data_IF_149069463958
#
_entry.id   IF_149069463958
#
_cell.length_a   1.000
_cell.length_b   1.000
_cell.length_c   1.000
_cell.angle_alpha   90.00
_cell.angle_beta   90.00
_cell.angle_gamma   90.00
#
_symmetry.space_group_name_H-M   'P 1'
#
loop_
_entity.id
_entity.type
_entity.pdbx_description
1 polymer ?
#
# COMPACT_ATOMS: atom_id res chain seq x y z
N UNK A 1 18.48 27.02 -8.51
CA UNK A 1 17.09 26.76 -9.46
C UNK A 1 16.64 25.48 -9.44
N UNK A 2 15.80 25.12 -8.42
CA UNK A 2 15.23 23.68 -8.47
C UNK A 2 14.53 23.30 -9.74
N UNK A 3 14.72 22.51 -10.57
CA UNK A 3 14.17 21.95 -11.60
C UNK A 3 13.03 21.54 -11.07
N UNK A 4 11.37 21.81 -11.60
CA UNK A 4 10.29 20.79 -10.91
C UNK A 4 10.59 19.78 -11.64
N UNK A 5 10.34 18.65 -11.02
CA UNK A 5 10.17 17.63 -11.47
C UNK A 5 8.95 16.81 -12.33
N UNK A 6 8.31 16.09 -12.99
CA UNK A 6 7.19 15.71 -13.42
C UNK A 6 6.25 15.52 -11.55
N UNK A 7 5.25 15.84 -11.91
CA UNK A 7 4.02 15.43 -11.00
C UNK A 7 3.95 13.98 -11.42
N UNK A 8 3.07 13.82 -10.18
CA UNK A 8 2.85 12.48 -9.78
C UNK A 8 2.11 11.97 -10.60
N UNK A 9 0.83 12.05 -11.29
CA UNK A 9 0.52 11.74 -12.41
C UNK A 9 1.50 11.27 -13.62
N UNK A 10 2.21 12.39 -13.82
CA UNK A 10 2.75 12.60 -15.05
C UNK A 10 4.20 11.17 -15.11
N UNK A 11 4.70 11.25 -14.12
CA UNK A 11 5.67 10.23 -13.49
C UNK A 11 5.47 8.53 -13.81
N UNK A 12 4.03 8.81 -12.91
CA UNK A 12 3.29 7.34 -13.17
C UNK A 12 3.02 7.05 -14.63
N UNK A 13 2.45 7.79 -15.47
CA UNK A 13 2.24 6.86 -16.78
C UNK A 13 3.81 7.66 -17.01
N UNK A 14 5.02 7.89 -17.14
CA UNK A 14 6.42 7.56 -17.74
C UNK A 14 6.90 6.55 -17.28
N UNK A 15 6.79 5.97 -16.27
CA UNK A 15 7.09 4.80 -15.66
C UNK A 15 6.64 3.23 -16.48
N UNK A 16 5.22 3.96 -16.36
CA UNK A 16 3.97 3.13 -16.94
C UNK A 16 4.62 2.51 -18.74
N UNK A 17 5.26 3.49 -19.09
CA UNK A 17 5.62 3.70 -20.48
C UNK A 17 6.82 3.07 -20.49
N UNK A 18 7.84 3.13 -19.92
CA UNK A 18 9.24 2.37 -19.80
C UNK A 18 8.49 1.13 -19.15
N UNK A 19 7.58 0.87 -18.60
CA UNK A 19 7.51 -0.92 -18.47
C UNK A 19 6.88 -1.52 -19.55
N UNK A 20 6.10 -0.37 -20.93
CA UNK A 20 5.11 -1.32 -21.26
C UNK A 20 3.70 -1.85 -20.75
N UNK A 21 3.66 -0.82 -19.26
CA UNK A 21 2.08 -0.72 -18.99
C UNK A 21 1.13 0.05 -19.57
N UNK A 22 -0.07 -0.40 -19.46
CA UNK A 22 -1.14 0.34 -19.77
C UNK A 22 -1.97 1.33 -19.07
N UNK A 23 -1.88 2.57 -19.64
CA UNK A 23 -3.53 3.49 -18.45
C UNK A 23 -3.85 2.54 -18.36
N UNK A 24 -4.84 2.80 -17.16
CA UNK A 24 -6.19 1.80 -16.73
C UNK A 24 -7.57 2.67 -17.18
N UNK A 25 -8.21 2.06 -18.31
CA UNK A 25 -9.35 2.71 -18.47
C UNK A 25 -10.65 2.96 -17.62
N UNK A 26 -10.85 2.53 -16.74
CA UNK A 26 -11.36 2.44 -15.52
C UNK A 26 -10.87 2.77 -13.93
N UNK A 27 -11.13 3.35 -13.53
CA UNK A 27 -10.42 3.22 -11.94
C UNK A 27 -11.34 3.42 -10.77
N UNK A 28 -11.78 1.89 -10.26
CA UNK A 28 -12.24 1.81 -8.97
C UNK A 28 -12.03 2.23 -7.76
N UNK A 29 -12.29 2.96 -7.17
CA UNK A 29 -12.00 3.88 -5.70
C UNK A 29 -11.23 2.98 -4.92
N UNK A 30 -12.16 1.30 -4.70
CA UNK A 30 -12.04 0.26 -4.03
C UNK A 30 -10.64 -0.70 -4.09
N UNK A 31 -10.06 0.22 -5.88
CA UNK A 31 -8.97 -0.59 -6.11
C UNK A 31 -8.01 0.56 -5.99
N UNK A 32 -7.85 1.78 -5.40
CA UNK A 32 -6.79 2.74 -5.87
C UNK A 32 -6.87 2.81 -4.65
N UNK A 33 -7.27 2.50 -3.22
CA UNK A 33 -6.91 3.37 -2.04
C UNK A 33 -6.60 1.87 -1.21
N UNK A 34 -5.78 2.26 -0.11
CA UNK A 34 -5.52 0.97 1.36
C UNK A 34 -6.62 0.48 1.35
N UNK A 35 -6.75 -0.48 1.23
CA UNK A 35 -7.74 -1.73 1.74
C UNK A 35 -9.03 -1.34 2.90
N UNK A 36 -7.87 -1.07 3.84
CA UNK A 36 -8.67 -0.28 5.23
C UNK A 36 -9.23 1.07 5.06
N UNK A 37 -8.40 1.95 4.10
CA UNK A 37 -9.03 2.95 4.00
C UNK A 37 -10.32 3.09 2.89
N UNK A 38 -10.45 1.93 2.26
CA UNK A 38 -11.27 2.17 1.28
C UNK A 38 -12.92 1.56 2.14
N UNK A 39 -12.40 0.36 2.94
CA UNK A 39 -13.26 -0.14 3.95
C UNK A 39 -13.93 0.93 4.47
N UNK A 40 -13.37 1.52 5.11
CA UNK A 40 -14.52 2.72 6.35
C UNK A 40 -14.03 3.79 5.46
N UNK A 41 -13.91 4.13 4.47
CA UNK A 41 -14.32 5.48 3.97
C UNK A 41 -13.59 6.46 5.03
N UNK A 42 -12.26 6.39 5.53
CA UNK A 42 -11.82 7.76 6.13
C UNK A 42 -11.69 8.88 6.07
N UNK A 43 -11.84 9.42 4.73
CA UNK A 43 -11.52 10.55 3.84
C UNK A 43 -12.96 11.36 3.30
N UNK A 44 -13.67 10.08 3.57
CA UNK A 44 -15.31 10.57 3.24
C UNK A 44 -15.57 10.53 1.25
N UNK A 45 -14.47 9.80 0.86
CA UNK A 45 -14.38 10.03 -0.69
C UNK A 45 -16.21 8.70 -1.09
N UNK A 46 -16.79 8.21 0.02
CA UNK A 46 -18.13 7.49 -0.26
C UNK A 46 -19.31 8.62 0.29
N UNK A 47 -18.95 9.50 0.91
CA UNK A 47 -19.62 10.36 1.03
C UNK A 47 -20.18 11.65 0.32
N UNK A 48 -21.59 11.91 -0.68
CA UNK A 48 -21.87 13.10 -1.41
C UNK A 48 -20.88 14.39 -1.19
N UNK A 49 -20.06 14.76 -2.08
CA UNK A 49 -19.29 15.76 -2.26
C UNK A 49 -18.19 16.09 -2.04
N UNK A 50 -17.77 14.96 -1.70
CA UNK A 50 -15.99 14.89 -1.65
C UNK A 50 -15.24 14.98 -3.39
N UNK A 51 -14.34 16.14 -3.36
CA UNK A 51 -13.81 16.06 -4.55
C UNK A 51 -12.59 14.94 -4.67
N UNK A 52 -12.10 14.16 -5.24
CA UNK A 52 -11.24 13.43 -5.43
C UNK A 52 -10.70 13.32 -7.05
N UNK A 53 -9.42 13.18 -7.22
CA UNK A 53 -8.96 12.40 -8.65
C UNK A 53 -8.38 11.25 -8.82
N UNK A 54 -8.26 10.69 -9.49
CA UNK A 54 -7.10 9.18 -9.38
C UNK A 54 -6.72 9.04 -11.15
N UNK A 55 -5.53 8.35 -11.23
CA UNK A 55 -4.95 8.28 -12.42
C UNK A 55 -3.90 6.74 -12.05
N UNK A 56 -4.15 5.50 -13.02
CA UNK A 56 -3.48 4.42 -12.75
C UNK A 56 -2.98 3.34 -14.45
N UNK A 57 -2.18 2.89 -13.87
CA UNK A 57 -1.42 2.28 -14.79
C UNK A 57 -1.50 0.65 -14.42
N UNK A 58 -1.88 -0.41 -15.47
CA UNK A 58 -2.00 -1.43 -15.32
C UNK A 58 -1.11 -2.63 -15.59
N UNK A 59 -0.17 -3.52 -15.23
CA UNK A 59 1.14 -3.97 -15.24
C UNK A 59 0.40 -5.40 -15.69
N UNK A 60 1.23 -6.49 -15.93
CA UNK A 60 1.10 -7.99 -15.80
C UNK A 60 0.66 -8.46 -14.07
N UNK A 61 -0.14 -9.94 -14.59
CA UNK A 61 -0.74 -10.32 -13.52
C UNK A 61 -1.36 -9.59 -12.60
N UNK A 62 -2.14 -8.35 -13.30
CA UNK A 62 -3.33 -7.62 -12.20
C UNK A 62 -2.14 -6.73 -11.44
N UNK A 63 -1.26 -6.36 -11.81
CA UNK A 63 -0.68 -5.69 -10.82
C UNK A 63 -1.31 -4.23 -11.22
N UNK A 64 -1.98 -2.87 -10.28
CA UNK A 64 -2.65 -1.63 -10.23
C UNK A 64 -1.43 -0.73 -9.65
N UNK A 65 -1.46 0.18 -10.37
CA UNK A 65 -0.21 0.76 -9.90
C UNK A 65 -1.47 1.99 -9.92
N UNK A 66 -1.37 3.16 -8.89
CA UNK A 66 -2.33 4.30 -9.08
C UNK A 66 -1.88 5.74 -7.84
N UNK A 67 -2.27 6.39 -8.33
CA UNK A 67 -2.08 7.44 -7.93
C UNK A 67 -3.40 8.19 -7.26
N UNK A 68 -4.08 9.08 -6.05
CA UNK A 68 -5.06 9.11 -5.74
C UNK A 68 -5.23 10.52 -4.91
N UNK A 69 -5.41 11.67 -5.24
CA UNK A 69 -5.98 12.77 -4.76
C UNK A 69 -7.30 13.11 -3.98
N UNK A 70 -6.82 13.50 -2.64
CA UNK A 70 -8.75 13.64 -2.37
C UNK A 70 -8.55 15.24 -1.71
N UNK A 71 -9.59 15.89 -2.12
CA UNK A 71 -9.75 17.30 -1.90
C UNK A 71 -10.72 17.73 -0.68
N UNK A 72 -10.32 17.58 0.75
CA UNK A 72 -11.53 17.29 1.61
C UNK A 72 -11.67 18.91 1.99
N UNK A 73 -10.75 19.41 2.30
CA UNK A 73 -10.65 21.15 2.82
C UNK A 73 -9.42 21.86 2.02
N UNK A 74 -9.23 23.09 2.17
CA UNK A 74 -8.23 23.59 1.69
C UNK A 74 -6.60 23.53 2.01
N UNK A 75 -6.50 22.57 3.35
CA UNK A 75 -5.43 22.13 4.25
C UNK A 75 -4.55 21.10 4.14
N UNK A 76 -5.85 20.17 4.11
CA UNK A 76 -5.22 18.59 3.86
C UNK A 76 -6.11 17.89 2.73
N UNK A 77 -4.75 17.62 2.16
CA UNK A 77 -5.11 16.72 0.48
C UNK A 77 -4.47 15.61 0.84
N UNK A 78 -5.01 14.58 1.49
CA UNK A 78 -4.27 12.98 1.55
C UNK A 78 -3.86 12.84 -0.41
N UNK A 79 -2.64 12.23 -0.26
CA UNK A 79 -2.86 11.71 -1.53
C UNK A 79 -2.18 10.18 -1.53
N UNK A 80 -2.86 9.08 -2.14
CA UNK A 80 -2.36 7.94 -1.63
C UNK A 80 -1.53 7.61 -3.18
N UNK A 81 -0.14 6.95 -2.87
CA UNK A 81 0.67 6.25 -4.16
C UNK A 81 0.33 4.52 -3.57
N UNK A 82 -0.49 4.23 -4.50
CA UNK A 82 -0.99 2.48 -3.92
C UNK A 82 -0.44 2.05 -5.25
N UNK A 83 0.42 0.36 -5.24
CA UNK A 83 0.64 -0.11 -5.70
C UNK A 83 0.29 -1.36 -5.15
N UNK A 84 -0.40 -2.92 -6.03
CA UNK A 84 -0.82 -4.20 -5.23
C UNK A 84 -1.76 -4.68 -6.39
N UNK A 85 -1.57 -5.89 -6.22
CA UNK A 85 -2.65 -6.93 -7.01
C UNK A 85 -3.71 -8.06 -5.77
N UNK A 86 -4.36 -8.72 -6.40
CA UNK A 86 -4.66 -9.69 -5.66
C UNK A 86 -3.64 -10.56 -5.01
N UNK A 87 -3.99 -11.17 -3.73
CA UNK A 87 -3.44 -11.41 -3.04
C UNK A 87 -3.70 -12.61 -2.92
N UNK A 88 -2.50 -14.16 -2.70
CA UNK A 88 -2.94 -15.24 -3.14
C UNK A 88 -4.10 -15.79 -2.44
N UNK A 89 -4.88 -16.97 -2.64
CA UNK A 89 -5.84 -17.32 -2.07
C UNK A 89 -5.64 -18.07 -0.75
N UNK A 90 -4.39 -18.60 -0.61
CA UNK A 90 -3.91 -18.88 0.79
C UNK A 90 -3.89 -18.29 1.66
N UNK A 91 -3.25 -16.88 1.35
CA UNK A 91 -2.78 -15.70 2.68
C UNK A 91 -4.71 -15.10 3.11
N UNK A 92 -5.59 -15.59 2.02
CA UNK A 92 -7.05 -15.09 2.78
C UNK A 92 -7.07 -15.67 3.78
N UNK A 93 -7.00 -17.02 4.12
CA UNK A 93 -6.94 -17.69 5.44
C UNK A 93 -6.39 -17.68 6.45
N UNK A 94 -5.27 -17.77 6.15
CA UNK A 94 -3.68 -17.39 6.87
C UNK A 94 -3.35 -16.48 7.69
N UNK A 95 -3.54 -15.22 6.46
CA UNK A 95 -2.95 -13.80 6.72
C UNK A 95 -4.56 -13.06 6.45
N UNK A 96 -5.53 -13.28 7.15
CA UNK A 96 -6.46 -12.17 6.54
C UNK A 96 -6.64 -10.79 6.99
N UNK A 97 -5.88 -10.59 7.86
CA UNK A 97 -5.28 -9.11 7.75
C UNK A 97 -4.20 -8.94 8.43
N UNK A 98 -2.90 -8.06 7.75
CA UNK A 98 -1.39 -7.42 8.16
C UNK A 98 -1.68 -6.32 7.93
N UNK A 99 -0.82 -5.32 8.90
CA UNK A 99 -0.39 -3.88 8.64
C UNK A 99 0.97 -4.60 8.85
N UNK A 100 2.04 -3.92 7.89
CA UNK A 100 3.58 -3.30 8.13
C UNK A 100 3.87 -1.99 7.95
N UNK A 101 4.21 -1.24 8.72
CA UNK A 101 4.98 0.00 8.37
C UNK A 101 6.58 0.45 8.93
N UNK A 102 6.95 0.80 8.48
CA UNK A 102 8.71 1.46 7.86
C UNK A 102 8.28 3.24 8.17
N UNK A 103 8.79 3.44 9.42
CA UNK A 103 9.10 4.70 9.93
C UNK A 103 7.73 5.71 10.09
N UNK A 104 7.43 7.24 10.60
CA UNK A 104 6.24 7.60 11.30
C UNK A 104 5.26 7.30 10.14
N UNK A 105 4.47 6.12 9.78
CA UNK A 105 3.40 6.41 9.01
C UNK A 105 2.50 6.29 9.88
N UNK A 106 1.64 7.57 10.59
CA UNK A 106 0.92 7.54 11.06
C UNK A 106 -0.50 6.57 11.17
N UNK A 107 -0.18 5.57 11.93
CA UNK A 107 -1.71 4.46 11.81
C UNK A 107 -3.06 5.25 12.36
N UNK A 108 -3.81 5.67 11.58
CA UNK A 108 -4.26 6.84 11.32
C UNK A 108 -5.64 5.80 11.73
N UNK A 109 -5.61 5.62 12.90
CA UNK A 109 -7.73 5.40 13.56
C UNK A 109 -8.08 4.44 12.77
N UNK A 110 -8.13 3.36 11.69
CA UNK A 110 -8.94 2.63 11.11
C UNK A 110 -8.61 1.21 11.45
N UNK A 111 -7.49 1.18 13.18
CA UNK A 111 -7.89 -0.37 13.54
C UNK A 111 -8.27 -1.23 13.20
N UNK A 112 -8.03 -1.94 12.61
CA UNK A 112 -8.44 -3.38 12.94
C UNK A 112 -9.17 -4.40 14.15
N UNK A 113 -9.86 -3.53 14.48
CA UNK A 113 -10.66 -3.60 15.63
C UNK A 113 -12.25 -3.68 14.94
N UNK A 114 -13.05 -4.80 14.91
CA UNK A 114 -14.66 -4.95 14.49
C UNK A 114 -14.94 -5.01 13.75
N UNK A 115 -14.36 -3.73 13.06
CA UNK A 115 -15.44 -3.60 11.68
C UNK A 115 -14.84 -4.00 10.36
N UNK A 116 -13.72 -4.96 10.42
CA UNK A 116 -13.14 -5.98 9.39
C UNK A 116 -13.74 -7.22 9.26
N UNK A 117 -14.56 -7.87 10.80
CA UNK A 117 -14.48 -9.07 11.41
C UNK A 117 -13.12 -9.66 12.13
N UNK A 118 -12.45 -9.10 12.13
CA UNK A 118 -11.48 -9.46 12.98
C UNK A 118 -11.88 -9.27 14.63
N UNK A 119 -11.50 -9.85 15.21
CA UNK A 119 -11.69 -9.81 16.98
C UNK A 119 -10.69 -9.11 17.41
N UNK A 120 -9.97 -8.39 16.58
CA UNK A 120 -9.47 -7.00 17.54
C UNK A 120 -8.25 -7.67 16.72
N UNK A 121 -6.83 -6.57 17.07
CA UNK A 121 -5.24 -6.44 16.66
C UNK A 121 -4.50 -6.69 17.51
N UNK A 122 -3.08 -7.47 17.19
CA UNK A 122 -2.44 -7.50 17.75
C UNK A 122 -0.85 -7.08 17.53
N UNK A 123 0.35 -6.23 18.50
CA UNK A 123 1.66 -5.75 17.86
C UNK A 123 2.13 -7.13 17.66
N UNK A 124 3.00 -7.17 16.62
CA UNK A 124 3.82 -8.64 16.64
C UNK A 124 5.06 -7.55 16.46
N UNK A 125 6.26 -7.96 17.17
CA UNK A 125 7.53 -7.89 17.58
C UNK A 125 8.52 -8.21 16.46
N UNK A 126 9.22 -7.19 15.52
CA UNK A 126 9.67 -7.62 14.11
C UNK A 126 11.13 -7.26 14.48
N UNK A 127 12.11 -7.99 15.75
CA UNK A 127 13.25 -7.51 15.88
C UNK A 127 14.53 -7.20 15.17
N UNK A 128 14.81 -6.17 15.39
CA UNK A 128 16.17 -5.49 14.23
C UNK A 128 15.58 -5.10 13.22
N UNK A 129 14.52 -5.11 12.31
CA UNK A 129 13.86 -5.08 11.25
C UNK A 129 13.53 -3.60 11.01
N UNK A 130 13.02 -2.83 11.98
CA UNK A 130 12.74 -1.01 11.97
C UNK A 130 11.64 -1.32 11.87
N UNK A 131 10.59 -2.39 11.73
CA UNK A 131 8.83 -2.51 11.13
C UNK A 131 7.76 -2.53 12.37
N UNK A 132 7.42 -1.43 12.26
CA UNK A 132 5.67 -1.85 12.73
C UNK A 132 5.53 -2.64 12.12
N UNK A 133 4.67 -3.73 13.11
CA UNK A 133 3.56 -4.46 12.49
C UNK A 133 2.48 -4.94 13.09
N UNK A 134 1.53 -5.19 12.74
CA UNK A 134 -0.14 -5.32 13.22
C UNK A 134 -0.75 -6.59 12.58
N UNK A 135 -1.46 -7.46 13.33
CA UNK A 135 -1.94 -8.82 12.34
C UNK A 135 -3.54 -8.91 13.49
N UNK A 136 -4.49 -9.37 12.56
CA UNK A 136 -5.68 -9.93 13.27
C UNK A 136 -5.44 -10.81 14.18
N UNK A 137 -6.01 -10.51 15.29
CA UNK A 137 -5.88 -11.84 15.87
C UNK A 137 -6.66 -13.50 15.77
N UNK A 138 -6.62 -12.95 14.65
CA UNK A 138 -7.22 -13.75 13.92
C UNK A 138 -6.58 -15.45 12.83
N UNK A 139 -5.22 -14.42 12.59
CA UNK A 139 -4.08 -15.04 11.76
C UNK A 139 -3.07 -15.98 12.17
N UNK A 140 -3.39 -16.72 11.37
CA UNK A 140 -2.67 -18.16 12.00
C UNK A 140 -1.04 -18.05 12.52
N UNK A 141 -0.88 -18.13 13.67
CA UNK A 141 0.80 -18.04 14.26
C UNK A 141 1.69 -18.61 13.31
N UNK A 142 1.76 -19.67 12.66
CA UNK A 142 2.97 -20.06 12.35
C UNK A 142 3.37 -19.56 10.84
N UNK A 143 2.06 -18.69 10.73
CA UNK A 143 1.95 -18.46 9.06
C UNK A 143 2.67 -16.90 9.32
N UNK A 144 1.94 -15.96 10.57
CA UNK A 144 2.74 -15.18 10.55
C UNK A 144 4.05 -14.79 11.29
N UNK A 145 4.63 -16.35 12.17
CA UNK A 145 6.01 -16.13 12.23
C UNK A 145 6.75 -16.84 10.86
N UNK A 146 6.38 -17.33 9.95
CA UNK A 146 6.26 -17.40 8.87
C UNK A 146 6.84 -16.49 7.79
N UNK A 147 5.99 -15.58 7.98
CA UNK A 147 5.95 -14.60 6.85
C UNK A 147 7.60 -13.62 7.50
N UNK A 148 6.95 -13.70 8.95
CA UNK A 148 7.67 -12.05 9.55
C UNK A 148 9.33 -12.61 9.79
N UNK A 149 9.99 -13.79 9.37
CA UNK A 149 11.43 -14.31 9.11
C UNK A 149 12.00 -14.54 7.94
N UNK A 150 10.98 -13.54 6.62
CA UNK A 150 11.68 -13.59 5.56
C UNK A 150 12.52 -12.30 5.44
N UNK A 151 13.97 -12.77 4.84
CA UNK A 151 14.81 -11.78 4.92
C UNK A 151 15.08 -10.53 3.50
N UNK A 152 13.93 -10.91 2.79
CA UNK A 152 13.36 -10.08 1.77
C UNK A 152 12.47 -8.90 2.42
N UNK A 153 12.18 -9.14 4.19
CA UNK A 153 11.85 -7.50 4.76
C UNK A 153 12.73 -5.97 5.22
N UNK A 154 14.23 -6.95 4.54
CA UNK A 154 15.28 -5.92 4.82
C UNK A 154 15.34 -5.29 3.33
N UNK A 155 14.93 -5.91 2.51
CA UNK A 155 14.93 -4.93 1.16
C UNK A 155 14.00 -4.08 0.82
N UNK A 156 12.49 -4.65 1.35
CA UNK A 156 11.39 -3.33 1.39
C UNK A 156 11.42 -2.60 2.39
N UNK A 157 12.17 -2.44 3.62
CA UNK A 157 13.04 -1.85 4.42
C UNK A 157 13.54 -0.64 3.53
N UNK A 158 14.66 -1.03 2.73
CA UNK A 158 15.66 -0.10 1.96
C UNK A 158 15.06 0.61 1.47
N UNK A 159 13.90 -0.15 0.65
CA UNK A 159 13.28 0.83 -0.98
C UNK A 159 12.34 1.55 0.10
N UNK A 160 11.56 1.20 1.47
CA UNK A 160 10.65 2.37 2.16
C UNK A 160 12.09 3.70 1.73
N UNK A 161 12.86 3.51 2.65
CA UNK A 161 13.99 4.79 2.65
C UNK A 161 14.37 5.57 1.37
N UNK A 162 14.36 5.11 0.33
CA UNK A 162 14.36 5.85 -1.11
C UNK A 162 12.74 6.30 -1.55
N UNK A 163 11.48 5.71 -1.72
CA UNK A 163 10.67 5.97 -1.74
C UNK A 163 9.99 7.51 -0.85
N UNK A 164 10.40 7.41 0.90
CA UNK A 164 10.00 8.56 1.41
C UNK A 164 10.54 9.07 2.15
N UNK A 165 10.11 10.21 3.01
CA UNK A 165 10.56 10.31 4.78
C UNK A 165 9.56 10.03 5.27
N UNK A 166 7.91 10.29 4.64
CA UNK A 166 6.93 9.58 5.20
C UNK A 166 6.77 8.30 5.56
N UNK A 167 7.29 7.05 4.71
CA UNK A 167 7.03 6.02 5.10
C UNK A 167 6.69 5.04 3.27
N UNK A 168 6.73 3.96 4.00
CA UNK A 168 6.06 2.94 3.28
C UNK A 168 5.53 1.96 3.93
N UNK A 169 3.79 1.47 3.88
CA UNK A 169 2.79 0.66 4.25
C UNK A 169 2.73 -0.61 3.61
N UNK A 170 2.83 -1.70 3.75
CA UNK A 170 2.24 -2.28 3.11
C UNK A 170 0.97 -2.88 4.16
N UNK A 171 -0.56 -3.57 3.00
CA UNK A 171 -1.82 -3.57 4.00
C UNK A 171 -1.97 -4.94 2.98
N UNK A 172 -2.48 -6.17 3.98
CA UNK A 172 -2.83 -7.37 2.98
C UNK A 172 -4.69 -7.56 3.54
N UNK A 173 -5.50 -7.34 3.27
CA UNK A 173 -6.52 -7.33 3.17
C UNK A 173 -7.08 -7.96 2.63
N UNK A 174 -7.97 -9.19 3.23
CA UNK A 174 -9.23 -10.12 2.18
C UNK A 174 -8.61 -10.45 0.71
N UNK A 175 -8.83 -10.55 -0.24
CA UNK A 175 -8.17 -10.86 -1.33
C UNK A 175 -6.99 -10.34 -1.51
N UNK A 176 -6.77 -8.89 -0.91
CA UNK A 176 -5.94 -7.80 -1.86
C UNK A 176 -4.80 -7.64 -1.13
N UNK A 177 -3.38 -7.51 -1.72
CA UNK A 177 -2.64 -6.62 -1.17
C UNK A 177 -1.59 -6.01 -2.03
N UNK A 178 -1.41 -4.94 -0.76
CA UNK A 178 -0.70 -3.52 -1.07
C UNK A 178 0.26 -3.03 -0.69
N UNK A 179 0.89 -2.50 -1.20
CA UNK A 179 2.34 -1.37 -1.27
C UNK A 179 1.44 -0.14 -1.53
N UNK A 180 1.77 1.15 -0.38
CA UNK A 180 1.57 2.20 -0.40
C UNK A 180 1.96 3.40 0.44
N UNK A 181 2.25 4.39 0.21
CA UNK A 181 2.71 5.44 1.19
C UNK A 181 1.29 6.87 0.78
N UNK A 182 1.34 7.86 1.88
CA UNK A 182 0.51 8.26 2.12
C UNK A 182 1.59 10.22 2.31
N UNK A 183 1.23 10.43 1.20
CA UNK A 183 2.22 11.83 0.89
C UNK A 183 1.31 13.18 0.65
N UNK A 184 1.43 14.19 1.77
CA UNK A 184 1.49 15.62 1.82
C UNK A 184 2.20 15.93 1.08
N UNK A 185 3.88 15.69 1.22
CA UNK A 185 4.68 16.55 0.80
C UNK A 185 6.05 15.84 0.28
N UNK A 186 6.17 14.49 -0.42
CA UNK A 186 6.71 13.83 -0.83
C UNK A 186 7.16 14.21 -2.75
N UNK A 187 9.00 13.94 -2.57
CA UNK A 187 8.98 13.96 -4.19
C UNK A 187 8.29 12.58 -4.63
N UNK A 188 7.64 13.91 -6.06
CA UNK A 188 6.61 13.41 -7.15
C UNK A 188 7.49 12.39 -8.65
N UNK A 189 8.36 11.66 -8.69
CA UNK A 189 9.02 11.21 -8.86
C UNK A 189 9.20 10.16 -9.91
N UNK A 190 9.52 9.71 -10.70
CA UNK A 190 9.34 8.18 -11.64
C UNK A 190 10.57 7.26 -10.62
N UNK A 191 11.67 7.67 -10.19
CA UNK A 191 12.03 6.34 -9.31
C UNK A 191 11.49 6.62 -8.53
N UNK A 192 10.51 6.78 -7.63
CA UNK A 192 9.70 6.46 -6.30
C UNK A 192 8.84 5.70 -6.91
N UNK A 193 8.08 5.61 -8.11
CA UNK A 193 6.96 4.76 -9.05
C UNK A 193 7.86 3.43 -8.85
N UNK A 194 9.20 3.49 -9.64
CA UNK A 194 9.77 2.92 -9.94
C UNK A 194 10.10 1.70 -8.54
N UNK A 195 10.20 2.20 -7.17
CA UNK A 195 10.60 1.51 -5.82
C UNK A 195 9.33 1.05 -5.30
N UNK A 196 7.78 1.63 -5.42
CA UNK A 196 6.98 1.27 -5.34
C UNK A 196 6.43 -0.06 -5.79
N UNK A 197 6.96 0.09 -7.55
CA UNK A 197 6.38 -1.62 -8.38
C UNK A 197 7.49 -2.57 -7.66
N UNK A 198 8.61 -2.43 -7.61
CA UNK A 198 10.03 -3.35 -7.34
C UNK A 198 9.55 -3.64 -5.36
N UNK A 199 8.84 -2.51 -5.18
CA UNK A 199 8.31 -3.21 -3.31
C UNK A 199 6.96 -4.12 -3.55
N UNK A 200 6.23 -3.70 -4.20
CA UNK A 200 4.72 -4.51 -4.57
C UNK A 200 5.32 -5.99 -5.45
N UNK A 201 6.42 -6.50 -6.02
CA UNK A 201 6.93 -7.57 -6.65
C UNK A 201 7.71 -8.39 -5.47
N UNK A 202 8.37 -7.78 -4.18
CA UNK A 202 8.78 -8.37 -3.64
C UNK A 202 7.88 -8.83 -2.62
N UNK A 203 6.48 -8.24 -1.86
CA UNK A 203 5.92 -8.58 -1.75
C UNK A 203 5.29 -9.81 -1.95
N UNK A 204 4.40 -9.66 -2.92
CA UNK A 204 3.99 -10.94 -3.89
C UNK A 204 4.76 -11.90 -3.48
N UNK A 205 6.40 -11.93 -3.92
CA UNK A 205 6.53 -13.21 -3.93
C UNK A 205 7.24 -13.64 -2.40
N UNK A 206 7.05 -12.85 -1.52
CA UNK A 206 7.30 -13.39 -0.42
C UNK A 206 5.50 -14.15 0.03
N UNK A 207 4.62 -13.56 -0.68
CA UNK A 207 2.67 -14.15 -0.41
C UNK A 207 2.90 -15.38 -0.73
N UNK A 208 3.85 -15.54 -2.45
CA UNK A 208 3.76 -16.69 -2.99
C UNK A 208 4.24 -17.96 -2.18
N UNK A 209 5.44 -17.77 -1.97
CA UNK A 209 6.41 -18.45 -1.18
C UNK A 209 5.90 -18.82 0.40
N UNK A 210 5.44 -17.97 1.07
CA UNK A 210 4.90 -18.15 2.36
C UNK A 210 3.61 -18.50 2.64
N UNK A 211 2.97 -19.55 3.46
CA UNK A 211 1.76 -20.07 4.18
C UNK A 211 1.27 -21.09 2.98
N UNK A 212 2.22 -21.78 1.92
CA UNK A 212 1.39 -22.74 1.47
C UNK A 212 1.84 -24.36 2.65
#
# INVERSE_FOLDING_TARGET
MFRRGPNAPTALYEVGAQLGWATAASVDLSAIQPPTHAGVDVHGLRRRGARWQAWAIEGPGGVLASHLEVFNDEYDQPVYDVVGRAAPDHTRVALPHVEIGWRLVPYGNHRLAGRFGSPGSRKVSSKGTGMAVRVSRDCDEAAVDSLLVDSRWTEMGRRAQAISRTGLAVEIVGSRAVVFTTTATAPRGSERWRELIAAEEVLHTILDEHCR
#
